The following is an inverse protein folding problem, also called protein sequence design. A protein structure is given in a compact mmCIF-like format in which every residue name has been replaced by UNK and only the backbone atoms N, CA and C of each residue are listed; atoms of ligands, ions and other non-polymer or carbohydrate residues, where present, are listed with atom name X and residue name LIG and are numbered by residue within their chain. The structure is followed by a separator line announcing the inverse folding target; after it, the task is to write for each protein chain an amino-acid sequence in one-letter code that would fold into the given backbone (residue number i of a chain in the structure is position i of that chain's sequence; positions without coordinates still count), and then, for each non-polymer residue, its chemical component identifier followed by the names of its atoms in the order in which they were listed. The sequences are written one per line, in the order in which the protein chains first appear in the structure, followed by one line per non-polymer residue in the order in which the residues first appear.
data_IF_844596281090
#
_entry.id   IF_844596281090
#
_cell.length_a   1.000
_cell.length_b   1.000
_cell.length_c   1.000
_cell.angle_alpha   90.00
_cell.angle_beta   90.00
_cell.angle_gamma   90.00
#
_symmetry.space_group_name_H-M   'P 1'
#
loop_
_entity.id
_entity.type
_entity.pdbx_description
1 polymer ?
#
# COMPACT_ATOMS: atom_id res chain seq x y z
N UNK A 1 -40.39 2.87 -30.23
CA UNK A 1 -39.14 2.31 -29.39
C UNK A 1 -40.66 1.18 -28.65
N UNK A 2 -40.43 0.04 -28.65
CA UNK A 2 -41.66 -1.05 -27.92
C UNK A 2 -40.96 -1.51 -26.91
N UNK A 3 -41.99 -0.89 -26.20
CA UNK A 3 -41.91 -1.35 -24.14
C UNK A 3 -41.89 -2.67 -24.27
N UNK A 4 -40.91 -3.13 -23.70
CA UNK A 4 -40.69 -4.74 -23.13
C UNK A 4 -41.56 -5.05 -21.97
N UNK A 5 -42.82 -5.12 -22.04
CA UNK A 5 -43.62 -5.65 -20.62
C UNK A 5 -43.08 -6.91 -20.39
N UNK A 6 -42.93 -7.17 -19.41
CA UNK A 6 -42.75 -8.45 -18.80
C UNK A 6 -43.77 -8.87 -17.53
N UNK A 7 -44.81 -10.01 -18.22
CA UNK A 7 -45.97 -10.25 -16.98
C UNK A 7 -45.74 -10.46 -15.81
N UNK A 8 -45.76 -9.57 -14.34
CA UNK A 8 -45.48 -10.23 -12.97
C UNK A 8 -46.06 -11.84 -12.74
N UNK A 9 -44.56 -12.66 -12.50
CA UNK A 9 -44.77 -13.83 -12.19
C UNK A 9 -43.94 -14.51 -11.76
N UNK A 10 -43.16 -14.33 -10.53
CA UNK A 10 -42.52 -14.92 -9.26
C UNK A 10 -40.55 -14.96 -9.40
N UNK A 11 -39.96 -14.40 -8.35
CA UNK A 11 -38.61 -13.72 -8.57
C UNK A 11 -37.56 -14.57 -8.47
N UNK A 12 -37.54 -16.21 -8.57
CA UNK A 12 -36.59 -17.33 -8.16
C UNK A 12 -36.28 -18.45 -9.19
N UNK A 13 -36.97 -18.79 -10.32
CA UNK A 13 -36.86 -20.04 -10.71
C UNK A 13 -36.50 -19.72 -12.49
N UNK A 14 -34.65 -19.00 -12.47
CA UNK A 14 -34.14 -19.04 -14.12
C UNK A 14 -33.02 -20.05 -13.60
N UNK A 15 -32.55 -20.81 -13.99
CA UNK A 15 -31.05 -21.03 -14.13
C UNK A 15 -30.34 -19.91 -14.98
N UNK A 16 -29.76 -19.17 -14.08
CA UNK A 16 -28.77 -18.20 -14.94
C UNK A 16 -27.62 -18.51 -15.25
N UNK A 17 -27.47 -18.59 -16.87
CA UNK A 17 -26.60 -19.14 -17.42
C UNK A 17 -26.27 -17.91 -17.93
N UNK A 18 -24.88 -16.82 -17.22
CA UNK A 18 -24.82 -15.66 -17.96
C UNK A 18 -23.33 -15.99 -19.13
N UNK A 19 -23.40 -15.13 -20.12
CA UNK A 19 -22.39 -14.69 -20.89
C UNK A 19 -22.17 -12.74 -20.88
N UNK A 20 -20.88 -12.80 -21.09
CA UNK A 20 -20.88 -11.43 -21.17
C UNK A 20 -20.42 -10.91 -22.28
N UNK A 21 -21.39 -9.77 -22.91
CA UNK A 21 -21.64 -9.17 -23.64
C UNK A 21 -20.88 -7.45 -23.18
N UNK A 22 -19.87 -7.19 -24.37
CA UNK A 22 -19.54 -5.66 -24.48
C UNK A 22 -21.28 -4.58 -24.77
N UNK A 23 -21.19 -3.47 -23.91
CA UNK A 23 -22.82 -3.40 -24.98
C UNK A 23 -22.19 -2.68 -26.20
N UNK A 24 -22.90 -3.02 -27.07
CA UNK A 24 -22.67 -2.30 -28.25
C UNK A 24 -23.44 -0.71 -28.79
N UNK A 25 -24.01 -0.75 -27.84
CA UNK A 25 -25.22 0.49 -27.76
C UNK A 25 -25.32 0.76 -26.79
N UNK A 26 -26.00 2.10 -26.05
CA UNK A 26 -26.16 2.70 -24.62
C UNK A 26 -27.47 2.30 -24.66
N UNK A 27 -27.34 1.36 -23.66
CA UNK A 27 -28.39 0.66 -23.00
C UNK A 27 -29.72 1.77 -21.65
N UNK A 28 -30.85 1.74 -21.47
CA UNK A 28 -30.88 1.66 -20.25
C UNK A 28 -31.16 1.23 -18.83
N UNK A 29 -30.69 1.46 -17.75
CA UNK A 29 -29.98 0.40 -16.41
C UNK A 29 -31.77 0.02 -16.12
N UNK A 30 -32.18 -1.18 -15.95
CA UNK A 30 -33.72 -0.97 -15.26
C UNK A 30 -33.34 -0.95 -13.31
N UNK A 31 -34.31 0.00 -13.73
CA UNK A 31 -34.60 0.50 -12.20
C UNK A 31 -35.55 -0.08 -11.76
N UNK A 32 -36.01 -0.73 -10.37
CA UNK A 32 -37.59 -1.08 -10.35
C UNK A 32 -38.04 0.08 -8.84
N UNK A 33 -39.32 0.13 -9.42
CA UNK A 33 -40.08 1.34 -8.54
C UNK A 33 -41.19 0.58 -8.06
N UNK A 34 -41.65 0.69 -6.88
CA UNK A 34 -42.94 -0.14 -6.24
C UNK A 34 -43.58 1.41 -5.52
N UNK A 35 -44.40 1.55 -5.41
CA UNK A 35 -45.08 2.82 -4.74
C UNK A 35 -44.03 3.70 -4.69
N UNK A 36 -43.84 4.14 -3.38
CA UNK A 36 -42.68 5.28 -2.98
C UNK A 36 -41.14 5.29 -2.78
N UNK A 37 -41.23 3.41 -2.95
CA UNK A 37 -39.68 2.99 -3.32
C UNK A 37 -39.62 2.78 -4.48
N UNK A 38 -38.30 3.35 -4.37
CA UNK A 38 -37.39 2.73 -5.41
C UNK A 38 -35.94 2.00 -5.48
N UNK A 39 -35.62 1.44 -5.84
CA UNK A 39 -34.27 -0.06 -5.86
C UNK A 39 -33.65 0.25 -7.04
N UNK A 40 -32.22 0.93 -6.95
CA UNK A 40 -31.77 1.16 -7.94
C UNK A 40 -30.06 0.06 -7.89
N UNK A 41 -29.86 -0.86 -9.25
CA UNK A 41 -29.43 -1.97 -8.92
C UNK A 41 -27.83 -1.07 -9.68
N UNK A 42 -27.10 -0.79 -9.51
CA UNK A 42 -25.57 -0.63 -9.82
C UNK A 42 -25.34 -1.42 -10.33
N UNK A 43 -24.89 -1.55 -12.11
CA UNK A 43 -24.56 -2.46 -12.97
C UNK A 43 -23.51 -2.00 -13.43
N UNK A 44 -22.58 -2.47 -12.80
CA UNK A 44 -20.66 -1.86 -13.10
C UNK A 44 -20.33 -3.04 -14.00
N UNK A 45 -20.18 -2.53 -15.37
CA UNK A 45 -19.62 -2.75 -16.67
C UNK A 45 -18.07 -2.72 -16.37
N UNK A 46 -17.42 -3.72 -15.83
CA UNK A 46 -15.60 -3.34 -15.74
C UNK A 46 -14.82 -4.12 -17.01
N UNK A 47 -14.48 -3.23 -17.86
CA UNK A 47 -13.50 -4.35 -18.72
C UNK A 47 -12.52 -5.15 -18.22
N UNK A 48 -12.40 -6.26 -18.75
CA UNK A 48 -11.43 -7.29 -18.00
C UNK A 48 -10.49 -6.55 -18.29
N UNK A 49 -9.47 -6.91 -17.20
CA UNK A 49 -7.99 -6.02 -17.37
C UNK A 49 -7.52 -7.49 -18.13
N UNK A 50 -6.18 -6.88 -19.20
CA UNK A 50 -5.10 -7.46 -19.15
C UNK A 50 -4.26 -8.25 -18.21
N UNK A 51 -4.19 -9.30 -18.31
CA UNK A 51 -3.29 -10.19 -17.70
C UNK A 51 -1.56 -9.76 -17.44
N UNK A 52 -1.26 -9.39 -16.56
CA UNK A 52 0.43 -8.73 -16.35
C UNK A 52 0.61 -10.40 -15.91
N UNK A 53 1.40 -10.98 -16.98
CA UNK A 53 2.28 -12.55 -16.51
C UNK A 53 4.07 -12.12 -15.98
N UNK A 54 3.76 -12.48 -14.65
CA UNK A 54 5.13 -12.75 -14.21
C UNK A 54 6.13 -14.34 -13.87
N UNK A 55 7.49 -13.32 -14.39
CA UNK A 55 8.12 -14.95 -14.07
C UNK A 55 7.99 -15.54 -12.55
N UNK A 56 7.47 -16.41 -11.79
CA UNK A 56 7.48 -17.28 -10.48
C UNK A 56 8.64 -17.32 -10.27
N UNK A 57 10.07 -17.64 -10.85
CA UNK A 57 11.30 -17.88 -10.93
C UNK A 57 11.74 -18.05 -9.30
N UNK A 58 12.46 -17.42 -9.31
CA UNK A 58 13.54 -17.31 -7.82
C UNK A 58 12.94 -16.09 -7.50
N UNK A 59 12.92 -15.42 -5.83
CA UNK A 59 12.74 -14.41 -5.33
C UNK A 59 12.90 -13.26 -5.62
N UNK A 60 13.79 -12.92 -6.37
CA UNK A 60 15.24 -12.07 -6.56
C UNK A 60 14.13 -12.08 -8.52
N UNK A 61 13.48 -12.78 -8.89
CA UNK A 61 12.71 -12.25 -10.15
C UNK A 61 11.55 -11.40 -9.74
N UNK A 62 11.11 -11.94 -8.54
CA UNK A 62 9.29 -11.80 -8.21
C UNK A 62 9.31 -10.34 -7.37
N UNK A 63 10.66 -10.37 -6.28
CA UNK A 63 10.36 -9.12 -5.45
C UNK A 63 11.69 -7.97 -5.89
N UNK A 64 11.54 -7.05 -5.77
CA UNK A 64 12.96 -5.38 -5.31
C UNK A 64 12.35 -5.27 -3.96
N UNK A 65 13.75 -4.73 -3.32
CA UNK A 65 13.55 -4.09 -2.14
C UNK A 65 13.69 -2.51 -2.33
N UNK A 66 12.89 -1.89 -1.82
CA UNK A 66 12.83 -0.55 -2.00
C UNK A 66 13.22 0.04 -0.54
N UNK A 67 13.81 1.05 -0.69
CA UNK A 67 14.51 1.86 0.99
C UNK A 67 14.59 3.27 0.33
N UNK A 68 14.59 4.18 1.55
CA UNK A 68 14.71 5.29 1.47
C UNK A 68 15.61 5.86 2.48
N UNK A 69 16.79 6.57 1.77
CA UNK A 69 17.86 6.76 2.82
C UNK A 69 17.82 8.75 3.09
N UNK A 70 18.56 9.14 4.01
CA UNK A 70 18.67 10.75 4.16
C UNK A 70 19.59 10.78 5.64
N UNK A 71 20.71 11.14 4.91
CA UNK A 71 21.63 11.39 6.29
C UNK A 71 22.10 9.93 6.75
N UNK A 72 21.70 8.82 6.71
CA UNK A 72 21.98 7.74 7.23
C UNK A 72 22.93 6.90 6.67
N UNK A 73 23.79 6.88 6.10
CA UNK A 73 24.76 6.10 5.42
C UNK A 73 25.20 4.85 6.12
N UNK A 74 25.30 4.75 7.69
CA UNK A 74 25.94 3.71 8.33
C UNK A 74 24.99 2.96 8.24
N UNK A 75 23.69 3.50 8.75
CA UNK A 75 22.36 2.37 8.84
C UNK A 75 22.12 1.78 7.65
N UNK A 76 22.29 2.28 6.59
CA UNK A 76 21.82 1.85 5.12
C UNK A 76 23.06 0.54 4.71
N UNK A 77 24.13 0.65 4.85
CA UNK A 77 25.20 -0.07 4.86
C UNK A 77 25.30 -1.42 5.86
N UNK A 78 24.41 -1.11 7.08
CA UNK A 78 24.08 -2.55 7.78
C UNK A 78 23.27 -2.71 7.59
N UNK A 79 22.00 -2.31 6.86
CA UNK A 79 21.07 -3.01 6.03
C UNK A 79 21.27 -3.50 5.06
N UNK A 80 21.83 -3.29 3.81
CA UNK A 80 22.55 -3.55 2.65
C UNK A 80 23.53 -5.21 3.27
N UNK A 81 23.99 -4.85 3.98
CA UNK A 81 25.10 -6.31 4.53
C UNK A 81 24.45 -7.36 4.74
N UNK A 82 23.20 -6.95 5.99
CA UNK A 82 22.20 -7.91 6.53
C UNK A 82 21.35 -8.26 5.17
N UNK A 83 21.07 -8.08 4.47
CA UNK A 83 20.19 -8.07 2.94
C UNK A 83 21.10 -9.04 2.18
N UNK A 84 22.43 -8.09 1.83
CA UNK A 84 23.36 -9.13 0.82
C UNK A 84 23.38 -11.13 1.51
N UNK A 85 23.30 -10.46 3.19
CA UNK A 85 23.66 -12.62 3.60
C UNK A 85 22.61 -13.13 3.71
N UNK A 86 21.31 -12.82 3.20
CA UNK A 86 20.06 -13.85 3.18
C UNK A 86 19.74 -13.39 1.87
N UNK A 87 19.57 -12.65 0.98
CA UNK A 87 19.39 -12.19 -0.18
C UNK A 87 19.96 -12.02 -1.02
N UNK A 88 21.31 -12.42 -1.60
CA UNK A 88 22.67 -11.81 -2.19
C UNK A 88 22.46 -11.25 -3.53
N UNK A 89 21.06 -11.88 -4.74
CA UNK A 89 20.87 -11.83 -5.75
C UNK A 89 19.73 -10.89 -5.82
N UNK A 90 19.14 -10.28 -4.87
CA UNK A 90 17.99 -9.59 -4.70
C UNK A 90 18.43 -8.29 -5.10
N UNK A 91 17.50 -7.41 -5.77
CA UNK A 91 17.13 -6.20 -6.50
C UNK A 91 17.21 -5.06 -5.50
N UNK A 92 18.29 -3.55 -4.76
CA UNK A 92 17.91 -2.80 -3.79
C UNK A 92 18.07 -1.48 -4.69
N UNK A 93 16.95 -1.00 -4.62
CA UNK A 93 16.39 0.62 -5.29
C UNK A 93 16.24 1.22 -4.10
N UNK A 94 17.14 2.47 -4.17
CA UNK A 94 17.51 3.01 -3.01
C UNK A 94 16.91 4.33 -3.24
N UNK A 95 16.41 5.16 -3.08
CA UNK A 95 15.83 6.67 -3.06
C UNK A 95 16.66 7.52 -2.38
N UNK A 96 17.85 8.79 -2.47
CA UNK A 96 17.88 9.53 -1.64
C UNK A 96 18.31 10.64 -1.89
N UNK A 97 17.56 11.20 -0.83
CA UNK A 97 17.72 13.28 -0.59
C UNK A 97 18.42 13.67 0.15
N UNK A 98 19.74 12.53 0.36
CA UNK A 98 20.53 13.27 1.57
C UNK A 98 21.07 14.52 0.79
N UNK A 99 21.75 15.74 1.48
CA UNK A 99 22.49 16.66 1.03
C UNK A 99 23.66 16.07 0.57
N UNK A 100 24.41 16.09 1.29
CA UNK A 100 25.92 14.99 0.61
C UNK A 100 25.85 14.09 0.56
N UNK A 101 24.92 13.21 -0.49
CA UNK A 101 25.23 12.02 -0.80
C UNK A 101 26.04 10.97 -1.07
N UNK A 102 26.62 10.30 -0.42
CA UNK A 102 27.40 9.09 -0.50
C UNK A 102 27.09 8.17 -1.46
N UNK A 103 27.87 7.89 -2.68
CA UNK A 103 27.58 6.51 -3.56
C UNK A 103 27.76 5.24 -2.96
N UNK A 104 26.57 4.67 -3.25
CA UNK A 104 26.72 3.05 -2.49
C UNK A 104 26.93 2.13 -4.02
N UNK A 105 27.84 1.15 -4.23
CA UNK A 105 28.09 0.57 -5.03
C UNK A 105 27.66 -0.91 -4.71
N UNK A 106 27.88 -1.94 -6.09
CA UNK A 106 27.43 -3.17 -5.31
C UNK A 106 26.50 -3.80 -6.83
N UNK A 107 26.59 -5.24 -6.86
CA UNK A 107 25.39 -5.68 -7.60
C UNK A 107 24.35 -5.65 -7.40
N UNK A 108 23.47 -5.17 -8.23
CA UNK A 108 22.23 -5.35 -8.03
C UNK A 108 21.30 -3.85 -7.16
N UNK A 109 22.16 -3.27 -7.26
CA UNK A 109 21.92 -1.87 -6.05
C UNK A 109 22.20 -0.92 -7.30
N UNK A 110 20.65 0.02 -6.71
CA UNK A 110 20.35 1.18 -8.10
C UNK A 110 20.18 2.24 -6.64
N UNK A 111 21.01 3.05 -6.90
CA UNK A 111 21.03 4.11 -6.45
C UNK A 111 20.75 5.38 -6.73
N UNK A 112 19.16 6.35 -6.60
CA UNK A 112 18.58 7.24 -7.71
C UNK A 112 18.72 8.17 -6.25
N UNK A 113 19.47 9.73 -6.74
CA UNK A 113 19.70 10.85 -6.09
C UNK A 113 18.39 11.63 -6.48
N UNK A 114 17.86 12.21 -5.22
CA UNK A 114 17.11 13.28 -5.53
C UNK A 114 17.53 14.57 -4.80
N UNK A 115 16.99 15.67 -5.54
CA UNK A 115 17.28 16.61 -5.24
C UNK A 115 17.40 16.55 -2.84
N UNK A 116 18.15 18.09 -2.40
CA UNK A 116 17.95 17.33 -0.61
C UNK A 116 16.32 17.49 -0.53
N UNK A 117 16.54 16.56 0.72
CA UNK A 117 15.30 16.99 1.51
C UNK A 117 14.01 17.36 1.04
N UNK A 118 13.52 16.16 -0.14
CA UNK A 118 12.69 16.51 -0.66
C UNK A 118 11.47 15.53 -0.33
N UNK A 119 11.96 14.51 1.21
CA UNK A 119 11.11 14.19 2.09
C UNK A 119 10.52 12.39 1.70
N UNK A 120 9.71 11.95 2.81
CA UNK A 120 9.04 10.95 3.52
C UNK A 120 8.88 10.21 1.63
N UNK A 121 7.69 10.90 1.40
CA UNK A 121 7.01 10.06 0.18
C UNK A 121 7.11 10.64 -1.06
N UNK A 122 8.01 11.31 -1.52
CA UNK A 122 8.93 11.60 -2.52
C UNK A 122 9.79 10.59 -3.23
N UNK A 123 10.44 10.28 -1.96
CA UNK A 123 11.13 9.65 -2.36
C UNK A 123 11.26 7.96 -2.29
N UNK A 124 9.62 7.37 -1.72
CA UNK A 124 9.48 6.14 -1.78
C UNK A 124 8.48 6.03 -3.21
N UNK A 125 7.72 7.18 -3.81
CA UNK A 125 7.61 7.57 -5.12
C UNK A 125 8.36 7.22 -6.35
N UNK A 126 9.66 7.25 -5.80
CA UNK A 126 10.75 7.08 -6.85
C UNK A 126 11.64 6.05 -6.93
N UNK A 127 11.41 5.46 -5.32
CA UNK A 127 12.09 3.98 -5.81
C UNK A 127 11.08 2.66 -6.07
N UNK A 128 9.97 3.39 -5.81
CA UNK A 128 9.16 2.30 -6.42
C UNK A 128 8.20 2.41 -8.30
N UNK A 129 8.38 3.65 -8.26
CA UNK A 129 8.63 4.12 -10.07
C UNK A 129 9.77 3.37 -10.67
N UNK A 130 10.76 2.94 -10.06
CA UNK A 130 12.31 1.89 -10.94
C UNK A 130 11.89 0.21 -10.52
N UNK A 131 10.50 -0.03 -9.72
CA UNK A 131 10.67 -1.53 -9.47
C UNK A 131 9.69 -1.79 -11.08
N UNK A 132 10.56 -3.20 -11.42
CA UNK A 132 10.25 -3.90 -12.33
C UNK A 132 9.23 -4.80 -12.31
N UNK A 133 9.83 -5.94 -11.19
CA UNK A 133 9.19 -6.74 -10.31
C UNK A 133 7.56 -6.93 -9.56
N UNK A 134 6.94 -8.22 -10.19
CA UNK A 134 5.68 -8.04 -9.65
C UNK A 134 5.11 -7.36 -7.63
N UNK A 135 6.03 -7.49 -7.16
CA UNK A 135 6.62 -6.87 -5.59
C UNK A 135 7.63 -6.20 -5.64
N UNK A 136 7.42 -5.28 -4.84
CA UNK A 136 7.95 -4.84 -3.94
C UNK A 136 8.49 -5.04 -1.88
N UNK A 137 8.99 -4.86 -1.55
CA UNK A 137 9.16 -5.28 -0.19
C UNK A 137 10.42 -3.67 -0.01
N UNK A 138 9.26 -3.20 1.11
CA UNK A 138 9.78 -1.57 1.55
C UNK A 138 10.47 -1.95 2.92
N UNK A 139 11.52 -1.56 3.37
CA UNK A 139 12.52 -1.38 4.04
C UNK A 139 12.79 0.21 4.70
N UNK A 140 12.58 0.33 5.55
CA UNK A 140 13.53 2.19 6.02
C UNK A 140 15.02 1.61 6.77
N UNK A 141 15.98 2.24 6.32
CA UNK A 141 17.49 2.31 6.14
C UNK A 141 18.00 1.73 7.28
N UNK A 142 17.29 1.67 8.69
CA UNK A 142 17.43 1.08 9.72
C UNK A 142 16.72 0.09 10.15
N UNK A 143 16.62 -0.76 9.51
CA UNK A 143 16.29 -2.08 9.51
C UNK A 143 17.12 -2.96 9.49
N UNK A 144 17.04 -4.18 9.66
CA UNK A 144 18.49 -5.16 9.78
C UNK A 144 17.56 -6.77 9.28
N UNK A 145 18.21 -7.36 8.04
CA UNK A 145 17.45 -8.77 7.95
C UNK A 145 18.18 -9.90 8.93
N UNK A 146 17.09 -10.58 9.38
CA UNK A 146 17.47 -12.20 10.41
C UNK A 146 16.75 -13.17 9.63
N UNK A 147 17.32 -14.15 10.04
CA UNK A 147 16.77 -15.41 9.92
C UNK A 147 15.19 -15.73 9.87
N UNK A 148 14.46 -14.87 10.70
CA UNK A 148 12.74 -14.41 11.00
C UNK A 148 12.69 -13.78 9.61
N UNK A 149 13.53 -12.91 8.89
CA UNK A 149 13.34 -12.08 7.84
C UNK A 149 12.62 -12.87 6.25
N UNK A 150 11.75 -13.48 6.13
CA UNK A 150 11.30 -14.30 5.07
C UNK A 150 10.48 -14.08 4.10
N UNK A 151 10.82 -12.70 3.05
CA UNK A 151 10.06 -12.63 1.95
C UNK A 151 9.02 -13.66 1.40
N UNK A 152 9.77 -14.63 0.97
CA UNK A 152 8.89 -15.72 0.50
C UNK A 152 7.50 -15.97 1.29
N UNK A 153 7.47 -16.26 2.46
CA UNK A 153 6.24 -16.15 3.06
C UNK A 153 5.20 -15.22 2.81
N UNK A 154 5.90 -14.01 2.86
CA UNK A 154 5.16 -13.04 2.21
C UNK A 154 4.34 -13.33 0.93
N UNK A 155 5.43 -13.28 0.24
CA UNK A 155 4.49 -13.73 -1.47
C UNK A 155 3.53 -15.01 -1.52
N UNK A 156 3.83 -15.72 -0.15
CA UNK A 156 2.93 -16.62 -0.59
C UNK A 156 2.06 -16.85 0.09
N UNK A 157 1.67 -15.59 0.88
CA UNK A 157 0.18 -14.79 1.22
C UNK A 157 -0.08 -14.07 -0.01
N UNK A 158 0.69 -13.57 -0.32
CA UNK A 158 -0.14 -12.40 -2.18
C UNK A 158 -0.34 -13.10 -3.11
N UNK A 159 0.26 -14.44 -3.06
CA UNK A 159 -0.38 -15.52 -4.07
C UNK A 159 -1.91 -16.22 -3.70
N UNK A 160 -1.28 -16.32 -2.50
CA UNK A 160 -3.11 -17.31 -1.84
C UNK A 160 -4.21 -16.39 -2.01
N UNK A 161 -3.99 -15.05 -1.76
CA UNK A 161 -5.21 -13.71 -2.09
C UNK A 161 -4.76 -13.35 -3.00
N UNK A 162 -5.26 -13.30 -4.37
CA UNK A 162 -5.28 -13.09 -5.21
C UNK A 162 -5.89 -11.35 -5.23
N UNK A 163 -6.51 -11.17 -4.40
CA UNK A 163 -7.50 -9.80 -3.86
C UNK A 163 -6.37 -9.04 -3.14
N UNK A 164 -5.31 -9.05 -2.30
CA UNK A 164 -4.17 -8.70 -1.56
C UNK A 164 -3.27 -7.84 -2.27
N UNK A 165 -3.40 -6.81 -1.65
CA UNK A 165 -2.55 -5.99 -2.61
C UNK A 165 -1.22 -5.55 -1.59
N UNK A 166 -1.40 -5.33 -0.11
CA UNK A 166 -0.43 -5.30 0.85
C UNK A 166 -0.73 -6.30 1.61
N UNK A 167 1.01 -6.41 2.53
CA UNK A 167 0.80 -7.61 4.06
C UNK A 167 2.35 -7.06 4.67
N UNK A 168 2.04 -6.55 5.48
CA UNK A 168 2.65 -6.12 6.55
C UNK A 168 3.30 -7.43 7.30
N UNK A 169 4.84 -6.91 7.45
CA UNK A 169 5.40 -8.16 8.46
C UNK A 169 5.54 -7.37 10.35
N UNK A 170 5.84 -7.79 10.43
CA UNK A 170 6.25 -7.13 12.56
C UNK A 170 7.76 -6.47 12.44
N UNK A 171 8.26 -5.14 13.27
CA UNK A 171 9.17 -5.17 13.37
C UNK A 171 9.77 -5.59 15.08
N UNK A 172 11.09 -6.29 15.28
CA UNK A 172 10.99 -6.66 16.38
C UNK A 172 10.03 -7.47 16.88
N UNK A 173 9.42 -8.31 16.25
CA UNK A 173 7.91 -9.18 16.87
C UNK A 173 6.84 -8.53 17.04
N UNK A 174 6.92 -7.24 17.02
CA UNK A 174 5.90 -6.04 16.89
C UNK A 174 4.86 -6.17 15.87
N UNK A 175 3.80 -5.89 15.70
CA UNK A 175 2.77 -5.78 14.57
C UNK A 175 1.98 -4.50 14.99
N UNK A 176 2.84 -3.29 13.99
CA UNK A 176 2.19 -2.39 13.91
C UNK A 176 0.94 -1.59 13.29
N UNK A 177 0.41 -3.02 13.25
CA UNK A 177 -1.01 -2.81 12.30
C UNK A 177 -2.22 -1.73 13.11
N UNK A 178 -3.37 -1.15 12.10
CA UNK A 178 -4.50 -0.38 12.32
C UNK A 178 -5.35 -0.31 11.29
N UNK A 179 -7.11 -0.71 12.21
CA UNK A 179 -8.27 -0.41 11.52
C UNK A 179 -8.31 1.27 11.34
N UNK A 180 -8.89 1.69 10.11
CA UNK A 180 -9.62 2.67 9.64
C UNK A 180 -11.07 2.95 9.72
N UNK A 181 -11.67 3.55 10.51
CA UNK A 181 -13.34 3.43 10.54
C UNK A 181 -13.82 5.05 10.03
N UNK A 182 -14.49 5.37 8.93
CA UNK A 182 -14.97 5.93 8.15
C UNK A 182 -16.23 6.61 8.72
N UNK A 183 -16.47 7.31 9.36
CA UNK A 183 -17.80 8.54 9.48
C UNK A 183 -18.09 9.13 8.24
N UNK A 184 -19.15 8.75 7.48
CA UNK A 184 -19.87 9.87 6.23
C UNK A 184 -20.76 11.22 6.76
N UNK A 185 -19.53 12.21 6.83
CA UNK A 185 -20.06 13.65 7.22
C UNK A 185 -21.17 14.06 6.14
N UNK A 186 -21.81 15.35 6.18
CA UNK A 186 -22.48 16.29 4.88
C UNK A 186 -21.26 16.76 4.58
N UNK A 187 -21.94 17.91 2.88
CA UNK A 187 -20.66 18.51 2.33
C UNK A 187 -20.55 19.51 2.60
N UNK A 188 -20.55 20.13 3.63
CA UNK A 188 -20.22 21.10 4.57
C UNK A 188 -19.30 20.76 5.61
N UNK A 189 -19.22 19.98 6.08
CA UNK A 189 -18.38 18.79 7.49
C UNK A 189 -17.49 18.36 7.00
N UNK A 190 -17.62 17.63 6.05
CA UNK A 190 -16.68 16.80 5.66
C UNK A 190 -16.53 15.02 6.59
N UNK A 191 -16.22 14.07 5.95
CA UNK A 191 -16.95 13.09 7.48
C UNK A 191 -15.49 13.42 7.84
N UNK A 192 -15.55 12.07 9.11
CA UNK A 192 -14.68 11.64 10.32
C UNK A 192 -13.59 10.37 9.87
N UNK A 193 -12.63 10.03 9.95
CA UNK A 193 -11.75 8.91 10.09
C UNK A 193 -11.36 8.34 11.33
N UNK A 194 -11.69 7.24 11.80
CA UNK A 194 -11.02 7.05 13.28
C UNK A 194 -10.11 6.22 12.87
N UNK A 195 -8.62 5.93 13.77
CA UNK A 195 -7.96 4.97 13.67
C UNK A 195 -7.98 4.69 14.90
N UNK A 196 -7.82 3.01 14.70
CA UNK A 196 -8.05 2.05 16.18
C UNK A 196 -6.76 1.61 15.75
N UNK A 197 -5.78 1.81 16.70
CA UNK A 197 -4.54 0.70 17.44
C UNK A 197 -4.77 -0.67 17.50
N UNK A 198 -3.69 -1.56 16.52
CA UNK A 198 -3.93 -2.88 16.56
C UNK A 198 -5.48 -3.51 16.50
N UNK A 199 -6.03 -2.61 15.37
CA UNK A 199 -7.44 -2.73 14.74
C UNK A 199 -7.40 -3.65 13.84
N UNK A 200 -8.09 -4.48 14.04
CA UNK A 200 -8.13 -6.04 12.98
C UNK A 200 -9.59 -6.59 12.53
N UNK A 201 -9.38 -6.92 11.45
CA UNK A 201 -10.66 -7.75 10.95
C UNK A 201 -10.47 -9.58 10.83
N UNK A 202 -10.90 -10.34 10.11
CA UNK A 202 -11.07 -11.34 10.08
C UNK A 202 -9.52 -12.06 9.55
N UNK A 203 -9.22 -13.03 9.97
CA UNK A 203 -8.48 -13.44 9.63
C UNK A 203 -7.90 -14.31 7.89
N UNK A 204 -7.02 -14.01 7.37
CA UNK A 204 -6.86 -14.86 5.99
C UNK A 204 -6.98 -16.13 6.10
N UNK A 205 -8.05 -16.65 5.17
CA UNK A 205 -8.06 -18.19 4.91
C UNK A 205 -6.79 -19.13 4.61
N UNK A 206 -6.49 -19.80 5.50
CA UNK A 206 -4.95 -20.78 5.76
C UNK A 206 -3.93 -20.34 6.17
N UNK A 207 -4.51 -18.78 6.79
CA UNK A 207 -2.85 -18.10 6.98
C UNK A 207 -3.56 -17.33 8.81
N UNK A 208 -4.09 -18.07 9.95
CA UNK A 208 -4.67 -17.67 11.19
C UNK A 208 -3.52 -16.53 11.76
N UNK A 209 -2.05 -16.44 11.28
CA UNK A 209 -1.24 -15.56 11.59
C UNK A 209 -1.27 -14.01 10.85
N UNK A 210 -2.40 -14.04 10.08
CA UNK A 210 -2.85 -12.94 9.06
C UNK A 210 -3.82 -12.33 9.80
N UNK A 211 -3.97 -11.08 9.79
CA UNK A 211 -5.15 -10.34 9.84
C UNK A 211 -5.47 -9.44 8.46
N UNK A 212 -6.74 -9.32 7.59
CA UNK A 212 -7.15 -7.76 7.33
C UNK A 212 -6.83 -7.05 8.15
N UNK A 213 -6.40 -5.77 7.92
CA UNK A 213 -6.26 -4.61 8.35
C UNK A 213 -6.19 -3.50 7.32
N UNK A 214 -6.72 -2.15 8.20
CA UNK A 214 -6.69 -0.80 7.16
C UNK A 214 -5.23 -0.16 6.99
N UNK A 215 -3.92 -0.86 7.87
CA UNK A 215 -2.59 0.04 6.95
C UNK A 215 -1.88 -0.86 8.03
N UNK A 216 -0.50 -0.91 7.56
CA UNK A 216 0.37 -1.58 8.75
C UNK A 216 1.71 -0.80 9.14
N UNK A 217 3.22 -1.43 9.48
CA UNK A 217 3.88 -0.67 9.57
C UNK A 217 4.76 -0.52 8.54
N UNK A 218 5.86 0.53 8.19
CA UNK A 218 6.77 0.27 7.57
C UNK A 218 7.65 -0.72 7.27
N UNK A 219 7.21 -1.90 7.38
CA UNK A 219 7.90 -3.40 6.67
C UNK A 219 6.71 -4.03 6.04
N UNK A 220 6.53 -3.87 4.57
CA UNK A 220 5.21 -4.52 3.78
C UNK A 220 5.99 -4.91 2.33
N UNK A 221 5.18 -6.28 2.22
CA UNK A 221 5.06 -6.18 0.79
C UNK A 221 4.25 -5.97 -0.09
N UNK A 222 4.01 -5.13 -1.24
CA UNK A 222 3.20 -4.89 -1.69
C UNK A 222 3.29 -4.91 -3.40
N UNK A 223 1.94 -4.88 -3.91
CA UNK A 223 1.51 -5.39 -5.64
C UNK A 223 2.30 -4.03 -5.89
N UNK A 224 3.47 -4.14 -6.90
CA UNK A 224 3.75 -3.20 -7.70
C UNK A 224 3.04 -1.71 -8.32
N UNK A 225 2.21 -2.44 -9.35
CA UNK A 225 1.02 -1.70 -10.13
C UNK A 225 0.33 -1.15 -9.41
N UNK A 226 -0.27 -2.03 -8.19
CA UNK A 226 -1.45 -0.93 -7.16
C UNK A 226 -0.63 0.06 -6.71
N UNK A 227 0.43 -0.28 -6.09
CA UNK A 227 0.90 1.31 -5.33
C UNK A 227 1.35 2.32 -6.55
N UNK A 228 1.67 1.69 -7.54
CA UNK A 228 1.98 2.96 -8.52
C UNK A 228 0.54 3.57 -8.78
N UNK A 229 -0.72 3.13 -8.68
CA UNK A 229 -1.78 3.59 -9.27
C UNK A 229 -2.14 4.81 -7.78
N UNK A 230 -2.00 3.92 -6.51
CA UNK A 230 -2.90 4.67 -5.30
C UNK A 230 -1.48 5.85 -4.97
N UNK A 231 -0.28 5.76 -4.85
CA UNK A 231 1.02 6.38 -5.33
C UNK A 231 0.76 6.88 -3.33
N UNK A 232 1.99 7.42 -2.98
CA UNK A 232 2.33 8.36 -2.06
C UNK A 232 1.96 9.45 -2.22
N UNK A 233 1.51 10.42 -1.36
CA UNK A 233 1.07 11.84 -1.45
C UNK A 233 2.59 13.12 -1.65
N UNK A 234 3.34 13.27 -2.52
CA UNK A 234 4.45 13.73 -2.27
C UNK A 234 4.42 15.22 -1.36
N UNK A 235 2.99 15.70 -1.71
CA UNK A 235 2.99 17.06 -0.61
C UNK A 235 3.48 16.62 1.02
N UNK A 236 3.57 15.42 1.43
CA UNK A 236 3.65 14.94 3.04
C UNK A 236 4.88 14.75 2.96
N UNK A 237 5.83 15.93 3.48
CA UNK A 237 6.99 15.59 2.99
C UNK A 237 7.54 14.84 4.55
N UNK A 238 6.97 14.73 6.01
CA UNK A 238 7.72 14.22 7.14
C UNK A 238 6.43 13.33 7.92
N UNK A 239 5.49 14.00 7.94
CA UNK A 239 3.88 13.47 8.52
C UNK A 239 3.15 12.26 7.84
N UNK A 240 4.17 11.44 7.35
CA UNK A 240 3.22 10.30 6.07
C UNK A 240 2.68 8.86 6.90
N UNK A 241 2.00 8.74 7.86
CA UNK A 241 1.24 7.99 8.44
C UNK A 241 -0.09 7.62 7.63
N UNK A 242 -0.70 8.58 6.37
CA UNK A 242 -1.64 8.86 5.70
C UNK A 242 -1.76 8.12 4.32
N UNK A 243 -0.80 6.86 3.59
CA UNK A 243 -0.70 6.49 2.97
C UNK A 243 -1.92 5.19 2.77
N UNK A 244 -2.41 5.02 3.75
CA UNK A 244 -3.58 3.94 3.57
C UNK A 244 -4.93 4.84 4.17
N UNK A 245 -4.64 5.68 4.44
CA UNK A 245 -6.08 6.47 4.22
C UNK A 245 -6.48 7.23 3.10
N UNK A 246 -5.42 7.23 1.89
CA UNK A 246 -5.70 7.65 0.60
C UNK A 246 -6.13 6.46 -0.47
N UNK A 247 -5.44 4.91 0.56
CA UNK A 247 -5.86 3.66 -0.02
C UNK A 247 -6.96 3.17 0.29
N UNK A 248 -7.77 3.84 1.11
CA UNK A 248 -9.04 3.15 2.19
C UNK A 248 -10.46 3.33 0.89
N UNK A 249 -10.49 2.30 0.93
CA UNK A 249 -11.25 1.47 0.12
C UNK A 249 -10.84 0.73 -1.42
N UNK A 250 -9.76 1.57 -1.54
CA UNK A 250 -8.96 0.84 -3.18
C UNK A 250 -8.17 -0.44 -2.88
N UNK A 251 -7.05 -0.19 -1.78
CA UNK A 251 -6.50 -1.62 -1.27
C UNK A 251 -6.88 -2.07 -0.56
N UNK A 252 -6.43 -3.83 -0.21
CA UNK A 252 -6.71 -4.75 0.39
C UNK A 252 -5.60 -5.43 0.99
N UNK A 253 -5.31 -4.79 2.40
CA UNK A 253 -3.89 -4.90 3.19
C UNK A 253 -4.56 -5.71 4.57
N UNK A 254 -3.54 -7.13 4.74
CA UNK A 254 -3.08 -7.90 5.85
C UNK A 254 -1.84 -7.82 6.48
N UNK A 255 -1.98 -7.54 7.82
CA UNK A 255 -0.40 -7.94 8.42
C UNK A 255 -0.32 -9.26 9.45
N UNK A 256 0.71 -9.86 9.48
CA UNK A 256 1.37 -11.13 9.23
C UNK A 256 2.48 -10.87 10.12
N UNK A 257 2.07 -12.12 11.51
CA UNK A 257 3.33 -11.64 12.43
C UNK A 257 4.33 -12.71 12.58
N UNK A 258 4.32 -13.76 11.70
CA UNK A 258 4.86 -14.64 11.72
C UNK A 258 7.04 -14.21 10.38
N UNK A 259 6.73 -12.79 9.95
CA UNK A 259 7.58 -12.31 9.16
C UNK A 259 7.96 -11.58 9.72
N UNK A 260 9.29 -11.15 10.22
CA UNK A 260 9.80 -10.08 11.14
C UNK A 260 10.94 -9.53 11.05
N UNK A 261 11.17 -8.47 10.30
CA UNK A 261 12.50 -7.18 10.64
C UNK A 261 13.27 -7.14 12.02
N UNK A 262 14.12 -7.27 12.08
CA UNK A 262 14.93 -6.55 13.25
C UNK A 262 15.64 -4.77 12.85
N UNK A 263 15.72 -4.23 13.61
CA UNK A 263 15.72 -2.38 13.67
C UNK A 263 16.87 -2.37 14.70
N UNK A 264 17.86 -1.09 14.35
CA UNK A 264 18.92 -0.68 14.81
C UNK A 264 18.65 0.10 15.50
N UNK A 265 19.65 0.03 16.79
CA UNK A 265 19.15 1.10 17.25
C UNK A 265 19.74 2.39 17.09
N UNK A 266 18.99 3.46 17.67
CA UNK A 266 19.05 5.03 17.59
C UNK A 266 20.09 5.31 17.66
N UNK A 267 21.13 6.08 16.39
CA UNK A 267 22.03 6.96 16.58
C UNK A 267 21.43 8.16 16.69
N UNK A 268 22.36 8.80 17.64
CA UNK A 268 21.94 10.11 17.75
C UNK A 268 22.98 11.21 17.31
N UNK A 269 21.87 11.33 15.75
CA UNK A 269 22.31 12.46 14.81
C UNK A 269 22.00 13.94 14.99
N UNK A 270 22.26 14.60 15.38
CA UNK A 270 22.11 16.28 15.88
C UNK A 270 21.41 17.04 14.85
N UNK A 271 21.98 16.75 13.12
CA UNK A 271 21.70 17.23 11.85
C UNK A 271 20.31 16.37 11.09
N UNK A 272 20.28 15.35 11.78
CA UNK A 272 19.23 14.39 11.43
C UNK A 272 18.22 14.95 11.83
N UNK A 273 18.24 15.19 13.05
CA UNK A 273 17.35 15.27 14.21
C UNK A 273 16.64 16.46 13.92
N UNK A 274 17.47 17.60 13.29
CA UNK A 274 16.23 19.26 12.36
C UNK A 274 15.37 18.88 11.77
N UNK A 275 15.87 18.07 10.90
CA UNK A 275 14.86 17.27 9.76
C UNK A 275 13.75 16.50 10.51
N UNK A 276 13.99 15.60 11.70
CA UNK A 276 13.03 14.60 11.53
C UNK A 276 11.81 15.13 12.13
N UNK A 277 12.50 16.30 13.27
CA UNK A 277 10.96 16.81 14.00
C UNK A 277 11.51 18.21 13.59
N UNK A 278 10.56 18.72 12.78
CA UNK A 278 10.24 20.13 12.69
C UNK A 278 9.47 20.89 14.14
N UNK A 279 10.17 22.27 13.63
CA UNK A 279 9.45 23.04 15.03
C UNK A 279 8.73 23.92 14.34
N UNK A 280 7.57 23.58 15.26
CA UNK A 280 6.60 25.07 14.84
C UNK A 280 4.66 24.23 14.46
N UNK A 281 4.78 22.91 14.74
CA UNK A 281 3.18 22.54 14.28
C UNK A 281 2.51 22.80 13.15
N UNK A 282 3.63 23.61 11.95
CA UNK A 282 2.74 23.72 10.56
C UNK A 282 2.22 22.83 9.90
N UNK A 283 3.63 21.86 9.50
CA UNK A 283 3.28 20.52 8.67
C UNK A 283 2.25 19.60 9.15
N UNK A 284 1.68 19.72 10.46
CA UNK A 284 0.35 18.82 10.88
C UNK A 284 -0.76 19.84 10.45
N UNK A 285 -0.83 20.82 10.82
CA UNK A 285 -1.95 22.09 10.04
C UNK A 285 -2.20 21.58 8.95
N UNK A 286 -1.11 21.76 8.06
CA UNK A 286 -0.66 21.60 6.40
C UNK A 286 -1.19 20.41 5.92
N UNK A 287 -0.87 18.82 7.14
CA UNK A 287 -1.64 18.18 6.75
C UNK A 287 -3.09 17.59 7.22
N UNK A 288 -3.71 17.87 7.79
CA UNK A 288 -5.08 18.42 8.03
C UNK A 288 -5.76 19.23 7.00
N UNK A 289 -5.40 20.36 6.98
CA UNK A 289 -5.88 21.02 5.65
C UNK A 289 -6.11 20.18 4.41
N UNK A 290 -4.56 19.67 4.16
CA UNK A 290 -4.15 18.52 2.56
C UNK A 290 -5.68 17.85 2.81
N UNK A 291 -5.94 17.07 3.87
CA UNK A 291 -7.13 16.06 4.04
C UNK A 291 -8.01 16.33 3.86
N UNK A 292 -8.68 17.68 4.45
CA UNK A 292 -9.71 17.97 4.19
C UNK A 292 -10.02 18.59 2.97
N UNK A 293 -9.31 19.04 1.98
CA UNK A 293 -9.86 19.38 0.53
C UNK A 293 -9.36 18.24 -0.03
N UNK A 294 -8.53 17.34 0.00
CA UNK A 294 -8.53 16.03 -1.01
C UNK A 294 -9.45 14.78 -0.84
N UNK A 295 -9.96 15.03 0.89
CA UNK A 295 -10.58 13.40 1.59
C UNK A 295 -11.92 14.03 1.79
N UNK A 296 -12.36 15.60 1.75
CA UNK A 296 -13.58 15.17 2.60
C UNK A 296 -13.45 15.29 4.22
N UNK A 297 -12.00 15.15 4.62
CA UNK A 297 -12.02 14.53 6.44
C UNK A 297 -12.11 16.09 7.30
N UNK A 298 -12.34 16.16 8.49
CA UNK A 298 -12.59 16.79 9.52
C UNK A 298 -11.39 16.42 10.34
#
# INVERSE_FOLDING_TARGET
SKLLLAPPNSPLQYPIQGFTVPPLRRCPIPSFSFENHGAQFPIIIRQPQLPVIFDMGAISSQVSITIKTFLRYDNLKELLSSIRRFYPNITVIIADDSIEPEKITGENIHQYIMPPAQGWFAGRNLAVSQVTTKYFLWADDDFIFSQSTKIEKMVEVMEAVPELDVVGGSVQGNTFHFSLEYDKGDETEGGCLYRKSHGRFHAIPGYPQCYLTSGVVNFFLARTDCIQKSRFDPLLKRVAHSFFMDGLGSLMVASCSHVSIGHQPKKNSNQYNKFRKPTGGSEQAFKYQLHFFKNNLK
#
